data_IF_508668554702
#
_entry.id   IF_508668554702
#
_cell.length_a   1.000
_cell.length_b   1.000
_cell.length_c   1.000
_cell.angle_alpha   90.00
_cell.angle_beta   90.00
_cell.angle_gamma   90.00
#
_symmetry.space_group_name_H-M   'P 1'
#
loop_
_entity.id
_entity.type
_entity.pdbx_description
1 polymer ?
#
# COMPACT_ATOMS: atom_id res chain seq x y z
N UNK A 1 -16.41 29.62 -7.04
CA UNK A 1 -15.22 29.16 -7.08
C UNK A 1 -15.24 28.46 -5.84
N UNK A 2 -15.65 26.76 -6.56
CA UNK A 2 -14.91 25.59 -5.30
C UNK A 2 -13.84 26.00 -4.92
N UNK A 3 -13.65 25.52 -3.88
CA UNK A 3 -12.05 25.14 -3.46
C UNK A 3 -11.62 23.60 -3.83
N UNK A 4 -10.46 23.77 -4.28
CA UNK A 4 -9.56 23.06 -5.02
C UNK A 4 -8.43 22.36 -3.86
N UNK A 5 -7.91 21.02 -3.78
CA UNK A 5 -6.93 20.52 -3.52
C UNK A 5 -6.28 19.66 -3.94
N UNK A 6 -4.80 19.92 -4.68
CA UNK A 6 -3.78 19.46 -5.26
C UNK A 6 -2.91 18.57 -4.51
N UNK A 7 -2.74 17.34 -4.99
CA UNK A 7 -1.85 16.65 -4.16
C UNK A 7 -1.35 15.26 -5.04
N UNK A 8 -0.74 14.53 -4.03
CA UNK A 8 0.12 12.88 -4.62
C UNK A 8 -1.01 12.19 -3.82
N UNK A 9 -1.58 11.46 -4.66
CA UNK A 9 -3.23 10.36 -4.03
C UNK A 9 -2.37 9.17 -4.07
N UNK A 10 -2.75 8.18 -3.22
CA UNK A 10 -2.59 6.64 -3.74
C UNK A 10 -4.21 6.35 -3.44
N UNK A 11 -4.50 5.57 -4.69
CA UNK A 11 -5.74 4.49 -5.08
C UNK A 11 -6.00 3.44 -4.06
N UNK A 12 -6.89 3.58 -2.67
CA UNK A 12 -7.39 2.79 -1.63
C UNK A 12 -7.94 1.41 -2.18
N UNK A 13 -8.90 1.90 -2.82
CA UNK A 13 -10.09 1.28 -2.96
C UNK A 13 -11.08 1.54 -3.64
N UNK A 14 -12.02 1.00 -4.29
CA UNK A 14 -13.44 1.87 -5.01
C UNK A 14 -14.66 0.93 -4.19
N UNK A 15 -15.15 1.80 -3.64
CA UNK A 15 -16.35 1.64 -3.26
C UNK A 15 -17.30 0.70 -3.91
N UNK A 16 -18.64 0.46 -3.74
CA UNK A 16 -19.74 -0.54 -4.20
C UNK A 16 -20.49 0.78 -4.80
N UNK A 17 -20.75 1.78 -4.53
CA UNK A 17 -21.24 3.19 -4.91
C UNK A 17 -20.32 4.04 -6.07
N UNK A 18 -18.87 3.48 -6.46
CA UNK A 18 -18.47 3.82 -7.40
C UNK A 18 -17.18 4.96 -6.47
N UNK A 19 -17.25 5.45 -5.63
CA UNK A 19 -16.65 6.91 -5.31
C UNK A 19 -15.25 5.85 -4.87
N UNK A 20 -13.93 6.94 -5.22
CA UNK A 20 -12.64 6.05 -5.23
C UNK A 20 -12.13 6.56 -3.73
N UNK A 21 -11.58 5.58 -3.04
CA UNK A 21 -10.73 6.17 -1.49
C UNK A 21 -9.19 6.94 -2.19
N UNK A 22 -8.82 7.21 -1.65
CA UNK A 22 -7.92 8.07 -1.33
C UNK A 22 -7.06 8.37 -0.52
N UNK A 23 -5.94 7.86 -0.68
CA UNK A 23 -4.84 8.03 0.67
C UNK A 23 -3.69 9.26 0.31
N UNK A 24 -4.01 10.45 1.11
CA UNK A 24 -2.64 11.73 0.91
C UNK A 24 -1.28 11.34 1.18
N UNK A 25 -0.62 10.97 -0.06
CA UNK A 25 0.85 10.68 0.15
C UNK A 25 1.30 11.69 1.34
N UNK A 26 1.14 13.19 1.14
CA UNK A 26 2.39 13.65 1.79
C UNK A 26 2.04 14.08 3.51
N UNK A 27 0.40 13.77 3.88
CA UNK A 27 -0.23 13.69 5.01
C UNK A 27 0.39 12.17 5.36
N UNK A 28 0.57 10.93 4.82
CA UNK A 28 0.54 9.82 5.36
C UNK A 28 2.31 9.77 5.99
N UNK A 29 3.01 10.68 5.22
CA UNK A 29 4.21 10.27 5.81
C UNK A 29 4.80 11.24 6.45
N UNK A 30 3.95 12.85 6.66
CA UNK A 30 4.07 13.52 7.46
C UNK A 30 3.75 12.37 9.04
N UNK A 31 2.68 11.80 9.12
CA UNK A 31 1.96 11.32 10.51
C UNK A 31 3.35 10.41 10.77
N UNK A 32 3.96 9.78 10.32
CA UNK A 32 4.79 8.51 10.81
C UNK A 32 5.88 9.68 10.79
N UNK A 33 6.92 10.76 10.52
CA UNK A 33 7.61 10.98 10.42
C UNK A 33 7.77 12.09 11.90
N UNK A 34 6.39 12.49 11.89
CA UNK A 34 6.18 13.07 13.35
C UNK A 34 5.92 12.48 14.44
N UNK A 35 5.72 11.25 14.11
CA UNK A 35 5.24 9.93 15.44
C UNK A 35 3.91 10.68 16.06
N UNK A 36 2.92 11.16 14.83
CA UNK A 36 1.57 11.67 15.10
C UNK A 36 0.72 10.18 15.55
N UNK A 37 0.18 9.71 16.38
CA UNK A 37 -0.81 9.05 16.58
C UNK A 37 -2.18 9.68 16.75
N UNK A 38 -2.49 11.02 16.71
CA UNK A 38 -3.35 11.80 16.06
C UNK A 38 -3.69 12.44 14.99
N UNK A 39 -3.08 12.05 13.80
CA UNK A 39 -3.00 11.85 12.43
C UNK A 39 -4.42 11.53 12.27
N UNK A 40 -5.10 12.45 11.47
CA UNK A 40 -5.88 11.66 10.75
C UNK A 40 -6.01 11.23 9.01
N UNK A 41 -5.46 9.88 9.39
CA UNK A 41 -5.41 9.45 8.08
C UNK A 41 -6.26 8.52 7.62
N UNK A 42 -7.61 9.28 7.70
CA UNK A 42 -9.23 8.86 6.71
C UNK A 42 -8.82 9.05 5.51
N UNK A 43 -9.16 7.91 5.10
CA UNK A 43 -9.05 8.15 3.09
C UNK A 43 -10.20 8.75 3.15
N UNK A 44 -9.92 9.83 2.31
CA UNK A 44 -10.51 11.04 1.07
C UNK A 44 -11.59 9.67 0.13
N UNK A 45 -12.60 10.76 0.10
CA UNK A 45 -13.74 9.36 -0.87
C UNK A 45 -14.07 10.24 -1.83
N UNK A 46 -13.70 10.16 -3.41
CA UNK A 46 -13.62 11.38 -4.64
C UNK A 46 -15.14 10.40 -5.28
N UNK A 47 -15.43 11.42 -5.76
CA UNK A 47 -16.34 10.95 -6.97
C UNK A 47 -15.67 10.63 -8.27
N UNK A 48 -16.30 9.60 -9.06
CA UNK A 48 -15.73 10.69 -10.54
C UNK A 48 -16.52 11.03 -11.25
N UNK A 49 -15.33 11.54 -12.13
CA UNK A 49 -16.09 12.48 -13.16
C UNK A 49 -17.33 11.93 -14.07
N UNK A 50 -18.49 12.22 -14.06
CA UNK A 50 -19.65 11.37 -14.52
C UNK A 50 -19.39 12.01 -16.51
N UNK A 51 -18.50 12.86 -17.04
CA UNK A 51 -18.82 13.26 -18.23
C UNK A 51 -18.02 12.43 -18.92
N UNK A 52 -18.09 11.85 -20.09
CA UNK A 52 -17.39 11.37 -21.08
C UNK A 52 -16.04 11.44 -21.55
N UNK A 53 -15.15 11.79 -21.13
CA UNK A 53 -14.02 12.69 -21.38
C UNK A 53 -12.94 11.63 -20.96
N UNK A 54 -11.52 12.48 -20.74
CA UNK A 54 -10.15 12.07 -20.65
C UNK A 54 -10.32 12.01 -19.64
N UNK A 55 -10.24 12.90 -18.97
CA UNK A 55 -10.78 12.80 -17.64
C UNK A 55 -11.10 11.54 -16.90
N UNK A 56 -12.23 11.07 -17.31
CA UNK A 56 -13.24 10.25 -16.83
C UNK A 56 -12.51 8.69 -17.85
N UNK A 57 -11.99 8.73 -18.07
CA UNK A 57 -11.19 7.48 -18.89
C UNK A 57 -10.16 7.31 -18.36
N UNK A 58 -9.06 8.21 -17.74
CA UNK A 58 -8.16 8.06 -16.87
C UNK A 58 -8.48 7.34 -15.02
N UNK A 59 -9.91 8.49 -14.86
CA UNK A 59 -10.24 7.89 -13.62
C UNK A 59 -11.25 6.14 -13.59
N UNK A 60 -11.36 6.20 -14.79
CA UNK A 60 -12.27 4.65 -14.75
C UNK A 60 -10.83 3.81 -14.67
N UNK A 61 -9.84 3.71 -15.36
CA UNK A 61 -8.74 2.57 -14.84
C UNK A 61 -7.76 3.01 -13.79
N UNK A 62 -8.31 3.26 -12.59
CA UNK A 62 -7.40 3.47 -11.12
C UNK A 62 -7.40 2.22 -10.73
N UNK A 63 -6.88 1.33 -10.28
CA UNK A 63 -6.78 0.42 -9.72
C UNK A 63 -6.18 0.88 -8.25
N UNK A 64 -6.63 -0.48 -6.96
CA UNK A 64 -6.31 -0.15 -5.98
C UNK A 64 -4.40 -0.44 -5.93
N UNK A 65 -3.78 0.76 -5.30
CA UNK A 65 -2.15 0.93 -5.21
C UNK A 65 -1.59 2.10 -6.14
N UNK A 66 -2.18 2.07 -6.95
CA UNK A 66 -1.95 3.28 -7.89
C UNK A 66 -1.50 4.85 -7.49
N UNK A 67 -0.53 4.70 -7.79
CA UNK A 67 -0.03 6.57 -7.59
C UNK A 67 -1.07 7.61 -8.45
N UNK A 68 -1.54 8.68 -8.21
CA UNK A 68 -1.45 9.69 -9.22
C UNK A 68 -1.61 10.81 -8.33
N UNK A 69 -1.48 11.96 -9.57
CA UNK A 69 -1.00 13.23 -8.75
C UNK A 69 -2.88 13.91 -9.53
N UNK A 70 -3.28 14.36 -8.41
CA UNK A 70 -4.80 15.12 -8.25
C UNK A 70 -5.20 16.27 -8.13
N UNK A 71 -5.77 16.91 -8.79
CA UNK A 71 -7.18 17.87 -8.27
C UNK A 71 -8.28 17.47 -7.92
N UNK A 72 -8.59 18.00 -6.80
CA UNK A 72 -10.07 17.86 -6.37
C UNK A 72 -10.90 18.97 -6.50
N UNK A 73 -12.13 19.21 -6.77
CA UNK A 73 -13.21 19.98 -6.26
C UNK A 73 -13.76 19.70 -4.81
N UNK A 74 -13.74 20.68 -4.23
CA UNK A 74 -14.98 20.19 -3.16
C UNK A 74 -16.65 21.10 -3.13
N UNK A 75 -17.26 19.71 -2.63
CA UNK A 75 -18.71 20.88 -2.53
C UNK A 75 -19.60 19.74 -1.89
N UNK A 76 -19.80 21.07 -0.24
CA UNK A 76 -20.79 20.29 0.85
C UNK A 76 -20.01 19.25 1.22
N UNK A 77 -18.65 18.98 1.15
CA UNK A 77 -17.62 17.86 2.12
C UNK A 77 -17.59 16.56 0.82
N UNK A 78 -18.46 16.39 -0.41
CA UNK A 78 -17.75 15.72 -1.38
C UNK A 78 -16.45 15.97 -2.06
N UNK A 79 -15.71 15.55 -2.47
CA UNK A 79 -14.42 15.80 -3.20
C UNK A 79 -15.11 15.00 -5.03
N UNK A 80 -14.81 15.79 -6.04
CA UNK A 80 -14.79 15.54 -7.40
C UNK A 80 -13.52 15.87 -7.83
N UNK A 81 -13.10 14.52 -8.84
CA UNK A 81 -11.90 15.06 -9.68
C UNK A 81 -12.10 16.00 -11.00
N UNK A 82 -10.96 17.20 -10.81
CA UNK A 82 -10.96 17.93 -12.16
C UNK A 82 -9.82 17.48 -13.13
N UNK A 83 -8.73 16.87 -12.30
CA UNK A 83 -7.40 16.45 -12.97
C UNK A 83 -7.15 15.40 -12.35
N UNK A 84 -6.25 14.50 -13.11
CA UNK A 84 -5.67 13.36 -12.61
C UNK A 84 -4.53 12.65 -13.78
N UNK A 85 -3.71 12.56 -13.13
CA UNK A 85 -2.47 11.51 -13.97
C UNK A 85 -1.85 10.25 -12.99
N UNK A 86 -1.56 9.74 -13.68
CA UNK A 86 -1.46 8.11 -12.92
C UNK A 86 0.07 8.69 -13.19
N UNK A 87 1.02 8.13 -11.84
CA UNK A 87 2.58 8.19 -11.90
C UNK A 87 2.78 6.86 -11.58
N UNK A 88 2.88 6.02 -10.79
CA UNK A 88 2.77 5.01 -10.41
C UNK A 88 1.90 3.86 -10.16
N UNK A 89 1.96 2.95 -11.07
CA UNK A 89 1.18 1.57 -11.01
C UNK A 89 1.15 0.19 -9.76
N UNK A 90 1.42 0.98 -8.71
CA UNK A 90 2.22 0.10 -8.07
C UNK A 90 0.95 -0.41 -7.27
N UNK A 91 1.19 -1.91 -7.46
CA UNK A 91 -0.34 -3.06 -6.82
C UNK A 91 0.19 -3.51 -5.75
N UNK A 92 -1.29 -3.28 -4.88
CA UNK A 92 -1.09 -3.62 -3.24
C UNK A 92 -2.25 -4.58 -3.48
N UNK A 93 -2.07 -6.02 -2.72
CA UNK A 93 -2.75 -7.29 -2.77
C UNK A 93 -2.66 -7.71 -0.99
N UNK A 94 -3.90 -8.08 -0.27
CA UNK A 94 -4.39 -8.62 0.97
C UNK A 94 -4.59 -9.87 0.83
N UNK A 95 -3.37 -10.30 1.40
CA UNK A 95 -3.97 -12.03 1.65
C UNK A 95 -4.31 -12.29 3.10
N UNK A 96 -5.18 -12.32 3.23
CA UNK A 96 -5.75 -13.07 4.73
C UNK A 96 -5.99 -15.02 5.43
N UNK A 97 -5.48 -14.93 5.84
CA UNK A 97 -5.50 -16.63 6.44
C UNK A 97 -4.45 -17.59 5.75
N UNK A 98 -3.32 -16.34 5.77
CA UNK A 98 -2.19 -17.43 4.58
C UNK A 98 -1.63 -18.27 5.23
N UNK A 99 -1.22 -19.65 4.99
CA UNK A 99 -0.38 -20.32 6.02
C UNK A 99 1.01 -20.45 4.63
N UNK A 100 2.01 -21.04 5.68
CA UNK A 100 3.61 -21.71 4.77
C UNK A 100 4.09 -20.62 4.90
N UNK A 101 4.27 -19.47 5.08
CA UNK A 101 5.09 -18.30 4.92
C UNK A 101 6.89 -18.76 4.45
N UNK A 102 7.11 -17.78 3.85
CA UNK A 102 8.81 -18.32 3.18
C UNK A 102 9.36 -17.80 4.36
N UNK A 103 10.74 -18.62 4.79
CA UNK A 103 11.50 -18.87 5.76
C UNK A 103 12.07 -17.53 6.34
N UNK A 104 12.40 -16.05 5.21
CA UNK A 104 12.92 -15.08 5.29
C UNK A 104 11.91 -14.12 6.16
N UNK A 105 10.69 -14.35 6.12
CA UNK A 105 9.51 -14.00 6.75
C UNK A 105 9.59 -14.73 8.10
N UNK A 106 9.75 -15.40 8.29
CA UNK A 106 9.56 -15.98 9.90
C UNK A 106 11.25 -16.01 10.46
N UNK A 107 12.30 -15.76 10.04
CA UNK A 107 13.28 -15.41 10.65
C UNK A 107 13.65 -14.25 10.80
N UNK A 108 13.16 -13.52 10.03
CA UNK A 108 13.17 -11.76 10.57
C UNK A 108 12.17 -11.42 11.39
N UNK A 109 10.84 -11.98 11.62
CA UNK A 109 10.11 -12.12 13.00
C UNK A 109 11.17 -12.25 14.02
N UNK A 110 11.26 -13.51 14.18
CA UNK A 110 12.37 -14.82 14.87
C UNK A 110 13.10 -13.33 15.47
N UNK A 111 14.44 -12.53 14.90
CA UNK A 111 15.20 -11.98 15.29
C UNK A 111 14.18 -10.63 15.76
N UNK A 112 13.60 -10.17 15.34
CA UNK A 112 12.51 -9.11 16.38
C UNK A 112 12.16 -9.21 17.46
N UNK A 113 11.61 -10.88 17.56
CA UNK A 113 11.63 -10.87 19.20
C UNK A 113 12.39 -11.13 19.71
N UNK A 114 13.74 -12.06 19.33
CA UNK A 114 14.93 -12.05 20.48
C UNK A 114 15.36 -10.43 20.49
N UNK A 115 15.39 -9.39 19.72
CA UNK A 115 15.28 -8.26 20.47
C UNK A 115 15.06 -7.27 21.06
N UNK A 116 13.57 -7.78 21.28
CA UNK A 116 12.26 -7.34 21.62
C UNK A 116 11.36 -5.72 20.74
N UNK A 117 12.14 -6.24 19.60
CA UNK A 117 11.55 -5.29 18.51
C UNK A 117 9.83 -5.52 18.07
N UNK A 118 9.44 -4.61 18.29
CA UNK A 118 7.35 -4.34 17.80
C UNK A 118 7.71 -4.87 15.83
N UNK A 119 8.74 -4.44 15.37
CA UNK A 119 9.14 -4.45 14.18
C UNK A 119 10.23 -4.83 13.90
N UNK A 120 10.53 -5.61 12.32
CA UNK A 120 11.97 -5.76 11.52
C UNK A 120 11.92 -6.03 10.48
N UNK A 121 12.42 -6.01 9.86
CA UNK A 121 12.69 -5.42 8.27
C UNK A 121 14.19 -6.26 7.94
N UNK A 122 14.21 -6.87 6.64
CA UNK A 122 14.89 -7.74 5.79
C UNK A 122 14.51 -7.87 4.27
N UNK A 123 15.84 -7.40 3.24
CA UNK A 123 16.09 -6.88 2.19
C UNK A 123 15.88 -9.19 1.37
N UNK A 124 15.58 -9.44 0.80
CA UNK A 124 15.09 -10.73 0.20
C UNK A 124 16.29 -10.11 -1.76
N UNK A 125 16.91 -12.07 -2.05
CA UNK A 125 17.64 -11.50 -3.04
C UNK A 125 17.09 -12.93 -4.02
N UNK A 126 17.44 -13.14 -5.00
CA UNK A 126 16.99 -13.55 -6.05
C UNK A 126 18.20 -15.09 -5.77
N UNK A 127 17.96 -16.18 -6.63
CA UNK A 127 19.54 -17.03 -7.04
C UNK A 127 20.71 -16.26 -7.31
N UNK A 128 20.45 -15.45 -7.95
CA UNK A 128 21.92 -14.54 -8.48
C UNK A 128 21.91 -13.65 -7.61
N UNK A 129 22.18 -13.81 -6.82
CA UNK A 129 22.08 -12.57 -4.96
C UNK A 129 21.57 -11.15 -5.44
N UNK A 130 20.58 -10.73 -6.66
CA UNK A 130 20.42 -9.54 -6.68
C UNK A 130 19.22 -9.29 -5.76
N UNK A 131 19.19 -8.30 -5.18
CA UNK A 131 18.05 -7.55 -4.61
C UNK A 131 16.71 -7.51 -5.44
N UNK A 132 16.02 -8.52 -4.65
CA UNK A 132 14.82 -8.58 -5.22
C UNK A 132 13.08 -8.12 -4.57
N UNK A 133 13.48 -7.82 -3.31
CA UNK A 133 12.63 -6.83 -2.31
C UNK A 133 12.61 -6.98 -0.90
N UNK A 134 11.73 -6.23 -0.46
CA UNK A 134 11.99 -5.88 1.70
C UNK A 134 10.56 -6.92 1.58
N UNK A 135 10.83 -7.77 2.67
CA UNK A 135 9.98 -7.65 3.89
C UNK A 135 10.20 -6.91 5.18
N UNK A 136 8.87 -6.73 5.78
CA UNK A 136 8.27 -6.12 6.57
C UNK A 136 7.18 -6.98 7.58
N UNK A 137 8.30 -7.57 8.93
CA UNK A 137 7.13 -8.24 9.87
C UNK A 137 6.61 -7.19 11.02
N UNK A 138 5.49 -7.23 11.77
CA UNK A 138 4.62 -6.72 12.46
C UNK A 138 4.40 -7.39 13.39
N UNK A 139 4.56 -7.32 15.23
CA UNK A 139 4.27 -8.00 16.00
C UNK A 139 2.55 -7.50 16.09
N UNK A 140 1.78 -8.90 16.26
CA UNK A 140 -0.05 -8.97 16.63
C UNK A 140 0.44 -8.05 18.11
N UNK A 141 -0.13 -7.26 18.20
CA UNK A 141 -0.02 -6.10 19.55
C UNK A 141 -0.91 -5.77 20.59
N UNK A 142 -0.43 -5.79 21.83
CA UNK A 142 -1.66 -6.18 23.12
C UNK A 142 -2.01 -4.74 23.69
N UNK A 143 -3.06 -3.85 23.67
CA UNK A 143 -4.00 -4.79 23.57
C UNK A 143 -4.57 -4.85 21.73
N UNK A 144 -5.44 -5.76 21.41
CA UNK A 144 -5.00 -6.44 20.28
C UNK A 144 -5.56 -5.34 19.00
N UNK A 145 -4.61 -4.78 18.46
CA UNK A 145 -4.89 -4.57 17.00
C UNK A 145 -4.79 -5.07 15.93
N UNK A 146 -5.75 -5.02 14.97
CA UNK A 146 -6.06 -5.71 13.73
C UNK A 146 -5.47 -5.12 12.49
N UNK A 147 -4.05 -4.70 12.52
CA UNK A 147 -2.66 -4.56 11.96
C UNK A 147 -3.09 -4.97 10.63
N UNK A 148 -3.85 -5.84 9.60
CA UNK A 148 -3.82 -6.31 8.47
C UNK A 148 -5.12 -5.96 8.65
N UNK A 149 -6.13 -5.15 9.10
CA UNK A 149 -7.44 -4.75 8.84
C UNK A 149 -7.01 -3.23 8.74
N UNK A 150 -6.10 -2.71 10.09
CA UNK A 150 -5.59 -1.58 9.87
C UNK A 150 -5.20 -1.41 8.39
N UNK A 151 -3.91 -1.58 7.76
CA UNK A 151 -3.34 -1.33 6.66
C UNK A 151 -3.96 -1.89 5.63
N UNK A 152 -5.59 -2.66 5.53
CA UNK A 152 -6.04 -2.49 4.56
C UNK A 152 -7.52 -1.66 4.41
N UNK A 153 -7.79 -0.62 5.24
CA UNK A 153 -8.16 0.35 5.32
C UNK A 153 -8.06 1.70 5.62
N UNK A 154 -6.75 1.64 5.22
CA UNK A 154 -5.98 2.42 5.62
C UNK A 154 -5.79 3.63 6.80
N UNK A 155 -6.20 2.91 8.10
CA UNK A 155 -6.05 3.33 9.19
C UNK A 155 -4.48 3.67 9.44
N UNK A 156 -3.74 2.46 9.47
CA UNK A 156 -2.43 2.58 9.18
C UNK A 156 -1.63 2.84 7.45
N UNK A 157 -1.08 3.80 7.64
CA UNK A 157 -0.76 4.09 5.96
C UNK A 157 0.94 3.17 5.72
N UNK A 158 0.36 2.23 4.70
CA UNK A 158 1.83 1.47 4.18
C UNK A 158 2.74 2.08 2.96
N UNK A 159 2.41 3.42 2.78
CA UNK A 159 3.10 4.69 2.46
C UNK A 159 4.17 5.01 2.92
N UNK A 160 5.05 5.35 4.05
CA UNK A 160 6.52 5.05 4.25
C UNK A 160 7.11 4.09 3.97
N UNK A 161 6.65 3.05 4.26
CA UNK A 161 7.52 1.51 3.94
C UNK A 161 7.85 1.41 2.50
N UNK A 162 6.87 1.82 1.29
CA UNK A 162 7.28 1.80 -0.09
C UNK A 162 8.06 3.13 -0.29
N UNK A 163 7.75 4.56 0.39
CA UNK A 163 8.62 5.52 -0.35
C UNK A 163 10.39 5.08 0.72
N UNK A 164 10.21 4.30 1.75
CA UNK A 164 11.85 3.58 2.10
C UNK A 164 12.57 2.81 1.58
N UNK A 165 11.57 2.00 0.19
CA UNK A 165 12.30 1.26 -0.84
C UNK A 165 12.56 2.01 -1.92
N UNK A 166 11.79 2.93 -2.21
CA UNK A 166 11.64 3.95 -3.24
C UNK A 166 13.02 4.42 -3.21
N UNK A 167 13.56 5.50 -1.96
CA UNK A 167 14.07 5.87 -1.74
C UNK A 167 15.93 5.29 -1.59
N UNK A 168 16.01 4.00 -1.09
CA UNK A 168 17.31 3.24 -1.33
C UNK A 168 17.10 2.64 -2.93
N UNK A 169 16.35 2.80 -3.84
CA UNK A 169 16.38 2.12 -5.35
C UNK A 169 16.59 3.38 -6.27
N UNK A 170 17.14 3.36 -7.16
CA UNK A 170 17.15 4.26 -8.29
C UNK A 170 16.56 3.81 -9.44
N UNK A 171 15.40 2.94 -9.33
CA UNK A 171 14.87 2.69 -10.70
C UNK A 171 13.57 3.61 -10.97
N UNK A 172 12.87 3.08 -11.63
CA UNK A 172 11.46 3.60 -12.40
C UNK A 172 10.41 2.34 -12.20
N UNK A 173 10.70 0.98 -11.79
CA UNK A 173 10.09 0.24 -11.99
C UNK A 173 8.69 0.28 -10.82
N UNK A 174 7.65 -0.32 -11.41
CA UNK A 174 6.81 -0.27 -10.25
C UNK A 174 6.86 -1.20 -9.22
N UNK A 175 5.85 -1.23 -8.12
CA UNK A 175 6.23 -2.46 -7.43
C UNK A 175 4.73 -3.37 -6.92
N UNK A 176 5.14 -4.16 -6.59
CA UNK A 176 4.39 -5.54 -6.30
C UNK A 176 4.31 -5.63 -4.64
N UNK A 177 3.26 -5.02 -3.90
CA UNK A 177 3.25 -5.21 -2.20
C UNK A 177 2.43 -5.79 -1.84
N UNK A 178 2.60 -6.81 -0.70
CA UNK A 178 1.50 -7.95 -0.66
C UNK A 178 1.55 -7.82 1.26
N UNK A 179 0.39 -7.76 1.26
CA UNK A 179 0.25 -7.78 2.53
C UNK A 179 -0.40 -8.76 2.79
N UNK A 180 0.09 -9.35 3.90
CA UNK A 180 -0.35 -10.87 4.31
C UNK A 180 -0.57 -11.08 5.93
N UNK A 181 -1.26 -12.01 6.52
CA UNK A 181 -1.87 -12.28 7.54
C UNK A 181 -1.83 -13.74 8.05
N UNK A 182 -0.41 -14.16 8.58
CA UNK A 182 -0.49 -15.38 8.40
C UNK A 182 -1.36 -15.89 9.48
N UNK A 183 -2.33 -16.92 9.70
CA UNK A 183 -2.71 -18.07 10.40
C UNK A 183 -1.65 -18.46 11.79
N UNK A 184 -0.61 -18.87 11.22
CA UNK A 184 0.03 -19.66 12.08
C UNK A 184 1.08 -18.95 12.79
N UNK A 185 1.27 -17.74 12.51
CA UNK A 185 2.25 -16.50 13.03
C UNK A 185 1.77 -15.89 13.70
N UNK A 186 2.73 -15.22 14.83
CA UNK A 186 2.29 -13.51 15.88
C UNK A 186 2.67 -12.62 14.85
N UNK A 187 3.26 -12.35 13.77
CA UNK A 187 2.95 -11.14 13.10
C UNK A 187 2.04 -10.86 11.68
N UNK A 188 1.95 -9.67 11.72
CA UNK A 188 1.67 -9.21 10.21
C UNK A 188 2.68 -8.79 9.26
N UNK A 189 2.50 -9.86 7.88
CA UNK A 189 3.99 -9.11 6.84
C UNK A 189 3.28 -8.29 6.04
N UNK A 190 4.37 -7.70 5.68
CA UNK A 190 3.99 -6.69 3.84
C UNK A 190 5.30 -6.91 3.32
N UNK A 191 5.51 -7.72 2.47
CA UNK A 191 6.39 -7.71 1.06
C UNK A 191 6.09 -6.93 -0.04
N UNK A 192 7.51 -6.50 -0.07
CA UNK A 192 7.77 -5.47 -1.17
C UNK A 192 8.54 -6.12 -2.27
N UNK A 193 7.67 -5.98 -3.24
CA UNK A 193 9.17 -6.88 -4.77
C UNK A 193 8.87 -5.57 -5.22
N UNK A 194 10.40 -5.41 -5.90
CA UNK A 194 10.84 -4.42 -6.65
C UNK A 194 10.34 -4.45 -8.36
N UNK A 195 10.14 -5.92 -8.37
CA UNK A 195 9.52 -5.61 -9.84
C UNK A 195 8.15 -5.93 -9.86
N UNK A 196 6.77 -5.41 -10.40
CA UNK A 196 5.32 -5.52 -10.14
C UNK A 196 5.00 -6.79 -11.01
N UNK A 197 5.78 -6.44 -12.51
CA UNK A 197 5.90 -7.88 -13.73
C UNK A 197 6.61 -8.84 -13.57
N UNK A 198 7.75 -8.99 -12.37
CA UNK A 198 8.91 -10.02 -12.32
C UNK A 198 8.00 -11.34 -11.88
N UNK A 199 8.88 -12.38 -12.04
CA UNK A 199 9.22 -13.79 -11.63
C UNK A 199 8.36 -13.78 -9.96
N UNK A 200 9.16 -12.97 -9.27
CA UNK A 200 8.85 -13.12 -7.87
C UNK A 200 7.67 -12.26 -7.60
N UNK A 201 7.26 -11.55 -8.25
CA UNK A 201 5.69 -11.52 -7.65
C UNK A 201 4.64 -12.15 -8.31
N UNK A 202 4.92 -13.16 -9.31
CA UNK A 202 4.21 -13.80 -9.87
C UNK A 202 4.16 -15.35 -9.28
N UNK A 203 5.32 -15.74 -8.21
CA UNK A 203 5.12 -16.96 -7.57
C UNK A 203 4.41 -16.51 -6.63
N UNK A 204 4.60 -15.46 -5.87
CA UNK A 204 4.23 -14.78 -4.69
C UNK A 204 2.48 -15.34 -5.10
N UNK A 205 2.03 -14.48 -6.15
CA UNK A 205 0.82 -14.63 -6.43
C UNK A 205 -0.08 -15.87 -6.56
N UNK A 206 0.76 -16.79 -6.90
CA UNK A 206 0.27 -18.22 -7.23
C UNK A 206 0.43 -19.07 -5.86
N UNK A 207 2.01 -18.51 -5.15
CA UNK A 207 1.62 -19.49 -3.99
C UNK A 207 0.25 -19.03 -2.93
N UNK A 208 0.12 -18.00 -2.84
CA UNK A 208 -1.15 -17.38 -2.02
C UNK A 208 -2.17 -17.43 -2.72
N UNK A 209 -2.39 -17.52 -3.95
CA UNK A 209 -4.03 -17.72 -4.58
C UNK A 209 -4.21 -16.61 -4.66
N UNK A 210 -3.27 -14.88 -5.03
CA UNK A 210 -3.78 -14.10 -5.11
C UNK A 210 -4.11 -13.75 -6.77
N UNK A 211 -4.84 -12.60 -7.17
CA UNK A 211 -5.25 -12.49 -8.54
C UNK A 211 -4.07 -12.24 -9.20
N UNK A 212 -4.13 -12.53 -10.34
CA UNK A 212 -2.93 -11.79 -11.83
C UNK A 212 -3.27 -10.64 -11.76
N UNK A 213 -2.13 -9.56 -12.32
CA UNK A 213 -2.58 -8.26 -13.20
C UNK A 213 -3.25 -8.66 -13.85
#
# INVERSE_FOLDING_TARGET
MEPTTTGRFRVLDRRPDGRILLVDLDEAVAAVKDDDPEADLQPLAAVPPTADDALAETVSELKPGYVVTASLAWDDSEAEFVDCEIEEQTWIQYADGVSGLFEVAQETWYDAQMAGDAMNSRTTYSTDNEANGVVYTFAKQTPPRDLFKEFRTGATPIEPLIQRVEAERDDSEDRAVFVMNPVDEEFVLIYIVFRKDGMLAETVRDTYGLPPL
#
